data_IF_101987137585
#
_entry.id   IF_101987137585
#
_cell.length_a   1.000
_cell.length_b   1.000
_cell.length_c   1.000
_cell.angle_alpha   90.00
_cell.angle_beta   90.00
_cell.angle_gamma   90.00
#
_symmetry.space_group_name_H-M   'P 1'
#
loop_
_entity.id
_entity.type
_entity.pdbx_description
1 polymer ?
#
# COMPACT_ATOMS: atom_id res chain seq x y z
N UNK A 1 29.96 13.48 11.09
CA UNK A 1 28.58 13.39 10.36
C UNK A 1 28.61 13.02 9.10
N UNK A 2 28.25 11.46 8.50
CA UNK A 2 27.90 11.84 7.43
C UNK A 2 27.27 12.84 6.57
N UNK A 3 27.97 13.49 5.73
CA UNK A 3 26.82 14.17 5.06
C UNK A 3 25.43 14.09 4.50
N UNK A 4 24.70 14.05 4.65
CA UNK A 4 22.76 13.98 4.12
C UNK A 4 23.16 14.41 2.75
N UNK A 5 22.93 13.42 1.68
CA UNK A 5 22.91 13.63 0.24
C UNK A 5 21.57 14.31 0.62
N UNK A 6 21.44 14.97 -1.28
CA UNK A 6 19.64 15.68 -1.33
C UNK A 6 18.93 14.56 -1.33
N UNK A 7 18.58 13.50 -1.76
CA UNK A 7 17.97 12.70 -1.41
C UNK A 7 17.61 12.01 -0.49
N UNK A 8 18.89 12.46 0.82
CA UNK A 8 17.96 11.74 1.97
C UNK A 8 16.64 12.99 3.06
N UNK A 9 16.74 14.20 2.37
CA UNK A 9 15.45 14.76 2.48
C UNK A 9 14.10 14.74 1.56
N UNK A 10 14.57 13.97 0.74
CA UNK A 10 12.83 13.93 -0.11
C UNK A 10 12.91 12.33 0.05
N UNK A 11 13.16 11.38 0.80
CA UNK A 11 12.50 10.37 1.20
C UNK A 11 12.53 10.21 2.81
N UNK A 12 11.12 9.60 2.51
CA UNK A 12 10.95 9.33 4.41
C UNK A 12 11.48 7.96 4.77
N UNK A 13 11.55 7.54 5.88
CA UNK A 13 12.10 7.01 6.76
C UNK A 13 11.67 5.25 6.19
N UNK A 14 10.01 5.13 5.64
CA UNK A 14 9.37 4.16 5.71
C UNK A 14 9.91 4.16 4.34
N UNK A 15 10.03 4.74 3.21
CA UNK A 15 10.65 4.41 1.78
C UNK A 15 11.91 4.10 1.81
N UNK A 16 12.90 4.38 2.58
CA UNK A 16 13.78 3.40 2.41
C UNK A 16 13.91 2.13 3.15
N UNK A 17 13.02 2.07 4.23
CA UNK A 17 13.29 0.43 5.01
C UNK A 17 12.24 -0.26 3.81
N UNK A 18 11.39 0.24 2.50
CA UNK A 18 10.69 -0.36 1.99
C UNK A 18 11.52 -1.04 0.71
N UNK A 19 12.60 0.13 0.37
CA UNK A 19 14.00 -0.42 -0.54
C UNK A 19 14.94 -1.49 0.05
N UNK A 20 15.15 -1.19 1.32
CA UNK A 20 15.95 -2.65 2.26
C UNK A 20 15.97 -3.80 1.99
N UNK A 21 14.06 -3.81 2.08
CA UNK A 21 13.65 -5.08 3.06
C UNK A 21 13.05 -5.97 1.99
N UNK A 22 12.37 -5.16 0.84
CA UNK A 22 11.53 -5.39 -0.09
C UNK A 22 12.54 -4.96 -1.73
N UNK A 23 13.61 -3.96 -1.64
CA UNK A 23 13.84 -4.02 -2.89
C UNK A 23 13.00 -3.29 -4.25
N UNK A 24 12.12 -2.52 -3.46
CA UNK A 24 11.09 -1.33 -4.11
C UNK A 24 11.75 0.08 -3.66
N UNK A 25 11.63 0.82 -4.78
CA UNK A 25 12.56 2.46 -5.02
C UNK A 25 11.01 2.88 -4.97
N UNK A 26 10.17 3.58 -4.10
CA UNK A 26 9.45 4.49 -3.91
C UNK A 26 9.78 5.99 -5.03
N UNK A 27 8.79 6.29 -5.22
CA UNK A 27 8.43 7.88 -5.98
C UNK A 27 9.13 8.96 -4.92
N UNK A 28 10.10 9.61 -5.05
CA UNK A 28 10.13 11.03 -4.14
C UNK A 28 9.00 11.90 -3.38
N UNK A 29 8.86 11.85 -2.46
CA UNK A 29 7.23 12.77 -1.89
C UNK A 29 7.58 14.26 -2.02
N UNK A 30 8.32 14.66 -3.19
CA UNK A 30 8.39 16.21 -3.54
C UNK A 30 8.03 16.01 -5.31
N UNK A 31 7.48 14.27 -5.51
CA UNK A 31 7.26 14.62 -7.01
C UNK A 31 5.62 14.88 -7.25
N UNK A 32 5.31 15.30 -8.25
CA UNK A 32 3.71 16.42 -8.73
C UNK A 32 3.19 14.45 -8.77
N UNK A 33 3.38 13.39 -8.74
CA UNK A 33 2.91 12.60 -9.53
C UNK A 33 2.08 11.99 -8.06
N UNK A 34 3.29 11.97 -7.38
CA UNK A 34 2.17 11.55 -5.79
C UNK A 34 1.62 12.39 -4.78
N UNK A 35 2.41 13.90 -5.06
CA UNK A 35 1.12 15.03 -4.08
C UNK A 35 -0.32 14.86 -5.22
N UNK A 36 -0.87 14.78 -6.54
CA UNK A 36 -2.29 14.68 -6.73
C UNK A 36 -2.39 12.97 -6.31
N UNK A 37 -1.82 12.25 -5.97
CA UNK A 37 -2.84 10.75 -5.95
C UNK A 37 -2.94 10.90 -4.26
N UNK A 38 -1.99 11.43 -3.78
CA UNK A 38 -2.22 11.76 -1.88
C UNK A 38 -3.04 12.34 -1.87
N UNK A 39 -3.20 13.88 -2.06
CA UNK A 39 -4.64 14.64 -2.24
C UNK A 39 -5.90 13.86 -2.08
N UNK A 40 -5.94 13.15 -3.35
CA UNK A 40 -7.36 12.81 -4.14
C UNK A 40 -7.28 11.17 -2.97
N UNK A 41 -6.99 10.69 -2.04
CA UNK A 41 -6.94 9.85 -1.77
C UNK A 41 -7.35 10.36 0.00
N UNK A 42 -6.95 11.82 0.37
CA UNK A 42 -7.51 12.33 1.53
C UNK A 42 -8.51 12.80 1.05
N UNK A 43 -9.10 13.26 0.09
CA UNK A 43 -10.42 13.44 -0.35
C UNK A 43 -11.43 12.11 -0.31
N UNK A 44 -11.10 11.27 -0.74
CA UNK A 44 -12.17 9.99 -0.33
C UNK A 44 -11.87 9.91 0.97
N UNK A 45 -10.64 9.64 1.92
CA UNK A 45 -10.74 9.11 3.15
C UNK A 45 -11.50 10.50 3.98
N UNK A 46 -12.14 11.82 3.33
CA UNK A 46 -12.76 12.58 4.04
C UNK A 46 -14.46 12.41 3.54
N UNK A 47 -14.76 12.12 2.51
CA UNK A 47 -16.06 11.89 2.21
C UNK A 47 -16.43 10.49 2.93
N UNK A 48 -15.54 9.41 3.13
CA UNK A 48 -15.69 7.94 3.72
C UNK A 48 -16.22 8.87 5.38
N UNK A 49 -15.54 9.69 5.72
CA UNK A 49 -15.51 10.41 7.63
C UNK A 49 -17.05 10.50 7.29
N UNK A 50 -17.62 11.33 6.60
CA UNK A 50 -18.45 12.43 6.33
C UNK A 50 -19.75 11.31 6.44
N UNK A 51 -19.53 10.17 5.47
CA UNK A 51 -20.91 9.32 5.28
C UNK A 51 -20.86 8.17 6.32
N UNK A 52 -19.69 7.90 7.28
CA UNK A 52 -19.95 7.32 8.22
C UNK A 52 -20.05 7.80 9.86
N UNK A 53 -20.28 9.07 9.44
CA UNK A 53 -20.20 10.08 10.75
C UNK A 53 -19.22 9.48 12.04
N UNK A 54 -18.06 9.39 11.15
CA UNK A 54 -16.72 8.58 12.03
C UNK A 54 -15.74 9.07 11.67
N UNK A 55 -14.15 9.29 12.44
CA UNK A 55 -13.11 9.43 12.41
C UNK A 55 -12.14 8.18 11.81
N UNK A 56 -11.80 8.52 10.69
CA UNK A 56 -11.25 7.94 10.67
C UNK A 56 -9.22 7.65 10.59
N UNK A 57 -8.55 7.29 11.69
CA UNK A 57 -7.04 7.74 12.32
C UNK A 57 -6.09 6.62 11.23
N UNK A 58 -5.29 7.00 11.20
CA UNK A 58 -4.17 5.45 11.37
C UNK A 58 -4.05 4.24 12.02
N UNK A 59 -4.16 3.86 11.32
CA UNK A 59 -3.67 2.27 12.30
C UNK A 59 -2.28 1.91 12.27
N UNK A 60 -1.97 1.94 13.53
CA UNK A 60 -0.81 1.36 13.87
C UNK A 60 -0.79 0.34 14.55
N UNK A 61 -1.19 -0.83 15.04
CA UNK A 61 -1.58 -2.23 15.77
C UNK A 61 -2.80 -3.04 15.14
N UNK A 62 -2.19 -4.10 14.57
CA UNK A 62 -3.76 -5.06 14.02
C UNK A 62 -5.12 -5.24 14.56
N UNK A 63 -4.58 -4.59 16.64
CA UNK A 63 -5.82 -4.50 17.04
C UNK A 63 -7.18 -3.34 16.56
N UNK A 64 -7.82 -3.26 15.84
CA UNK A 64 -8.23 -2.47 15.12
C UNK A 64 -9.81 -1.95 16.10
N UNK A 65 -9.70 -0.57 16.42
CA UNK A 65 -11.09 0.06 17.00
C UNK A 65 -11.75 0.96 16.15
N UNK A 66 -12.93 0.37 15.55
CA UNK A 66 -13.74 0.82 14.31
C UNK A 66 -12.88 1.38 13.13
N UNK A 67 -13.17 2.09 12.19
CA UNK A 67 -12.71 2.35 10.77
C UNK A 67 -11.63 2.85 10.80
N UNK A 68 -10.08 2.12 10.19
CA UNK A 68 -9.04 2.65 10.44
C UNK A 68 -7.94 2.64 9.02
N UNK A 69 -7.32 3.77 8.68
CA UNK A 69 -6.48 3.47 7.42
C UNK A 69 -5.60 2.84 7.78
N UNK A 70 -5.12 2.30 6.85
CA UNK A 70 -2.99 2.08 6.80
C UNK A 70 -2.83 2.67 4.98
N UNK A 71 -1.64 3.23 5.15
CA UNK A 71 -0.55 3.01 3.91
C UNK A 71 0.01 2.14 3.30
N UNK A 72 -0.19 1.88 1.91
CA UNK A 72 0.01 0.77 1.55
C UNK A 72 0.61 1.04 -0.14
N UNK A 73 1.71 0.19 -0.16
CA UNK A 73 2.07 0.69 -1.83
C UNK A 73 2.00 -0.76 -2.99
N UNK A 74 1.47 -0.80 -3.46
CA UNK A 74 0.83 -1.95 -4.20
C UNK A 74 2.13 -2.59 -4.89
N UNK A 75 3.21 -1.98 -5.18
CA UNK A 75 4.30 -3.06 -5.98
C UNK A 75 5.27 -3.39 -4.62
N UNK A 76 5.40 -2.53 -3.35
CA UNK A 76 6.03 -3.65 -2.80
C UNK A 76 4.82 -4.59 -2.56
N UNK A 77 3.57 -4.52 -2.38
CA UNK A 77 2.79 -5.98 -1.66
C UNK A 77 3.33 -7.11 -2.42
N UNK A 78 3.37 -6.22 -4.00
CA UNK A 78 3.16 -7.59 -5.06
C UNK A 78 4.86 -8.06 -4.89
N UNK A 79 5.51 -7.01 -4.71
CA UNK A 79 6.98 -7.95 -4.12
C UNK A 79 6.97 -9.18 -2.80
N UNK A 80 6.28 -8.73 -1.98
CA UNK A 80 6.35 -9.40 -0.77
C UNK A 80 5.62 -10.48 -1.14
N UNK A 81 4.63 -10.68 -1.98
CA UNK A 81 4.26 -11.91 -2.39
C UNK A 81 4.49 -12.53 -3.87
N UNK A 82 5.30 -12.24 -4.15
CA UNK A 82 6.45 -12.87 -5.22
C UNK A 82 5.41 -13.03 -6.89
N UNK A 83 4.45 -12.12 -6.78
CA UNK A 83 3.44 -11.34 -7.86
C UNK A 83 3.91 -10.65 -8.80
N UNK A 84 4.32 -11.02 -10.07
CA UNK A 84 4.84 -10.13 -10.79
C UNK A 84 3.78 -8.98 -11.42
N UNK A 85 4.16 -7.76 -10.85
CA UNK A 85 3.47 -6.24 -11.37
C UNK A 85 3.78 -6.18 -12.63
N UNK A 86 3.99 -6.79 -13.95
CA UNK A 86 4.80 -6.57 -15.02
C UNK A 86 3.10 -6.51 -15.91
N UNK A 87 3.10 -4.52 -16.48
CA UNK A 87 2.19 -4.95 -17.31
C UNK A 87 1.12 -4.62 -17.39
N UNK A 88 0.29 -4.77 -15.71
CA UNK A 88 -1.22 -5.00 -15.72
C UNK A 88 -1.81 -3.33 -15.57
N UNK A 89 -0.51 -2.18 -15.03
CA UNK A 89 -1.23 -1.11 -15.56
C UNK A 89 -1.58 -0.26 -17.34
N UNK A 90 -0.58 -1.30 -18.20
CA UNK A 90 -1.00 -0.93 -19.26
C UNK A 90 -2.52 -0.84 -20.06
N UNK A 91 -2.94 -0.05 -20.80
CA UNK A 91 -4.22 -0.09 -21.51
C UNK A 91 -4.30 -1.58 -22.27
N UNK A 92 -3.81 -2.49 -22.65
CA UNK A 92 -3.97 -3.41 -23.43
C UNK A 92 -3.73 -4.51 -22.11
N UNK A 93 -3.56 -4.27 -21.13
CA UNK A 93 -2.80 -5.01 -20.15
C UNK A 93 -3.45 -6.26 -19.33
N UNK A 94 -5.01 -6.58 -20.20
CA UNK A 94 -6.05 -7.05 -19.62
C UNK A 94 -5.54 -8.61 -19.13
N UNK A 95 -4.97 -9.35 -19.79
CA UNK A 95 -4.47 -10.50 -19.48
C UNK A 95 -3.34 -10.77 -18.43
N UNK A 96 -2.55 -9.63 -18.61
CA UNK A 96 -1.76 -9.15 -17.12
C UNK A 96 -2.38 -8.98 -15.67
N UNK A 97 -3.85 -8.33 -15.90
CA UNK A 97 -4.52 -8.11 -14.36
C UNK A 97 -5.55 -9.76 -14.31
N UNK A 98 -5.64 -10.15 -14.96
CA UNK A 98 -6.74 -11.74 -14.83
C UNK A 98 -5.58 -12.80 -14.36
N UNK A 99 -4.17 -12.89 -14.91
CA UNK A 99 -3.17 -13.79 -13.53
C UNK A 99 -2.67 -12.95 -12.71
N UNK A 100 -3.11 -11.44 -12.25
CA UNK A 100 -2.65 -11.06 -11.04
C UNK A 100 -3.80 -11.50 -10.26
N UNK A 101 -5.10 -11.41 -10.48
CA UNK A 101 -6.00 -11.37 -9.81
C UNK A 101 -6.15 -12.83 -9.45
N UNK A 102 -5.90 -13.75 -10.72
CA UNK A 102 -5.77 -14.80 -9.93
C UNK A 102 -4.91 -15.72 -8.98
N UNK A 103 -3.86 -14.96 -9.01
CA UNK A 103 -2.35 -15.02 -8.16
C UNK A 103 -3.25 -14.73 -6.79
N UNK A 104 -3.80 -13.05 -6.65
CA UNK A 104 -4.08 -12.59 -5.39
C UNK A 104 -5.44 -13.50 -4.86
N UNK A 105 -6.18 -13.92 -5.38
CA UNK A 105 -7.14 -14.69 -4.94
C UNK A 105 -7.03 -15.69 -4.60
N UNK A 106 -5.95 -16.54 -4.63
CA UNK A 106 -5.01 -17.80 -3.78
C UNK A 106 -4.90 -17.36 -2.29
N UNK A 107 -4.41 -15.99 -2.30
CA UNK A 107 -3.94 -15.64 -0.86
C UNK A 107 -5.02 -14.22 -0.14
N UNK A 108 -5.97 -14.29 -0.81
CA UNK A 108 -7.25 -13.30 -0.35
C UNK A 108 -7.99 -14.34 0.85
N UNK A 109 -8.35 -14.13 1.72
CA UNK A 109 -9.45 -14.60 2.57
C UNK A 109 -10.60 -13.86 2.43
N UNK A 110 -11.13 -13.45 1.22
CA UNK A 110 -12.28 -12.75 0.91
C UNK A 110 -13.13 -13.37 -0.50
N UNK A 111 -14.35 -13.89 0.10
CA UNK A 111 -14.73 -14.58 -0.76
C UNK A 111 -16.07 -13.48 -1.84
N UNK A 112 -15.66 -12.88 -2.43
CA UNK A 112 -16.25 -11.26 -2.59
C UNK A 112 -16.47 -11.63 -3.99
N UNK A 113 -17.17 -10.99 -4.96
CA UNK A 113 -17.07 -11.31 -6.48
C UNK A 113 -17.82 -9.96 -6.66
N UNK A 114 -16.53 -8.86 -7.14
CA UNK A 114 -16.85 -7.73 -7.66
C UNK A 114 -16.94 -7.55 -9.25
N UNK A 115 -17.86 -7.46 -9.68
CA UNK A 115 -18.02 -7.20 -11.27
C UNK A 115 -17.08 -6.62 -11.67
N UNK A 116 -16.52 -6.34 -12.64
CA UNK A 116 -15.70 -5.66 -14.00
C UNK A 116 -13.89 -5.02 -12.88
N UNK A 117 -13.60 -5.55 -11.67
CA UNK A 117 -12.48 -5.35 -10.75
C UNK A 117 -10.93 -5.26 -11.21
N UNK A 118 -11.36 -6.06 -12.68
CA UNK A 118 -10.18 -6.85 -13.62
C UNK A 118 -9.90 -6.05 -14.69
N UNK A 119 -10.64 -4.85 -15.02
CA UNK A 119 -10.74 -3.86 -16.24
C UNK A 119 -9.96 -3.14 -16.25
N UNK A 120 -10.01 -2.67 -15.10
CA UNK A 120 -9.02 -1.26 -14.95
C UNK A 120 -7.67 -1.38 -13.98
N UNK A 121 -6.78 -0.51 -13.69
CA UNK A 121 -6.05 -0.84 -13.18
C UNK A 121 -6.42 -0.55 -11.97
N UNK A 122 -7.00 0.64 -11.53
CA UNK A 122 -7.84 0.82 -10.12
C UNK A 122 -8.44 -0.35 -9.30
N UNK A 123 -9.03 -1.05 -10.28
CA UNK A 123 -9.56 -2.27 -9.43
C UNK A 123 -8.50 -3.04 -8.71
N UNK A 124 -7.57 -3.43 -9.60
CA UNK A 124 -6.51 -4.20 -9.25
C UNK A 124 -5.72 -3.56 -8.11
N UNK A 125 -5.22 -2.27 -7.88
CA UNK A 125 -4.95 -1.62 -6.63
C UNK A 125 -5.65 -1.89 -5.89
N UNK A 126 -7.38 -1.57 -5.94
CA UNK A 126 -8.01 -1.98 -4.70
C UNK A 126 -7.86 -3.50 -4.39
N UNK A 127 -7.96 -4.50 -4.95
CA UNK A 127 -7.39 -6.00 -4.49
C UNK A 127 -6.32 -6.17 -3.76
N UNK A 128 -5.15 -5.12 -4.36
CA UNK A 128 -3.96 -5.37 -3.48
C UNK A 128 -3.89 -4.53 -2.44
N UNK A 129 -4.78 -3.45 -1.89
CA UNK A 129 -5.48 -2.71 -1.28
C UNK A 129 -5.69 -3.71 0.16
N UNK A 130 -6.70 -4.76 -0.18
CA UNK A 130 -7.37 -5.44 0.51
C UNK A 130 -6.46 -6.78 0.85
N UNK A 131 -5.49 -7.11 0.39
CA UNK A 131 -4.50 -7.94 0.15
C UNK A 131 -3.31 -7.21 1.50
N UNK A 132 -2.95 -6.34 1.64
CA UNK A 132 -1.91 -5.53 2.46
C UNK A 132 -2.65 -5.45 3.78
N UNK A 133 -4.16 -4.92 3.89
CA UNK A 133 -5.11 -4.81 4.80
C UNK A 133 -5.17 -6.45 5.61
N UNK A 134 -5.71 -7.53 4.80
CA UNK A 134 -5.39 -8.90 5.38
C UNK A 134 -3.97 -9.04 6.36
N UNK A 135 -2.59 -8.76 5.45
CA UNK A 135 -1.22 -8.92 5.97
C UNK A 135 -1.38 -8.28 7.17
N UNK A 136 -1.80 -7.09 7.15
CA UNK A 136 -1.34 -6.10 8.35
C UNK A 136 -2.36 -7.02 9.66
N UNK A 137 -3.32 -7.23 9.28
CA UNK A 137 -4.14 -7.85 10.44
C UNK A 137 -4.19 -9.05 10.97
N UNK A 138 -3.38 -9.33 9.90
CA UNK A 138 -2.83 -11.42 10.25
C UNK A 138 -1.60 -11.27 11.24
N UNK A 139 -1.14 -9.72 11.54
CA UNK A 139 0.44 -9.43 11.81
C UNK A 139 1.48 -10.39 11.35
N UNK A 140 1.17 -10.44 9.74
CA UNK A 140 2.22 -10.69 8.69
C UNK A 140 3.04 -9.31 8.30
N UNK A 141 2.64 -7.75 8.58
CA UNK A 141 3.30 -6.95 8.29
C UNK A 141 4.27 -6.69 8.91
N UNK A 142 4.90 -6.14 8.40
CA UNK A 142 6.43 -5.31 8.95
C UNK A 142 6.03 -4.13 9.66
N UNK A 143 6.02 -3.76 10.93
CA UNK A 143 5.75 -2.79 11.45
C UNK A 143 7.07 -1.56 11.47
N UNK A 144 6.62 -0.46 11.92
CA UNK A 144 7.83 0.42 11.87
C UNK A 144 8.92 0.14 12.86
N UNK A 145 10.49 0.92 12.39
CA UNK A 145 11.35 0.47 13.49
C UNK A 145 11.08 1.56 14.36
N UNK A 146 11.88 0.65 15.75
CA UNK A 146 11.62 1.67 16.70
C UNK A 146 12.07 2.84 16.93
N UNK A 147 12.88 3.10 15.92
CA UNK A 147 13.83 4.62 15.92
C UNK A 147 13.20 5.53 14.69
N UNK A 148 12.14 5.13 14.49
CA UNK A 148 11.25 6.04 13.16
C UNK A 148 10.01 6.49 13.89
N UNK A 149 9.44 7.52 14.31
CA UNK A 149 8.56 8.32 14.68
C UNK A 149 7.22 8.19 13.68
N UNK A 150 6.35 7.36 13.20
CA UNK A 150 5.96 7.02 11.94
C UNK A 150 4.30 7.54 12.07
N UNK A 151 3.85 8.52 13.33
CA UNK A 151 2.99 9.44 13.27
C UNK A 151 3.24 10.82 12.75
N UNK A 152 4.15 10.93 12.40
CA UNK A 152 4.45 12.10 11.82
C UNK A 152 4.77 12.24 10.26
N UNK A 153 5.55 11.06 9.33
CA UNK A 153 5.61 10.64 8.49
C UNK A 153 4.77 9.58 7.54
N UNK A 154 4.37 8.90 8.28
CA UNK A 154 3.08 7.48 7.60
C UNK A 154 3.89 6.75 7.90
N UNK A 155 3.09 5.44 7.80
CA UNK A 155 4.63 3.60 7.26
C UNK A 155 3.64 3.43 6.07
N UNK A 156 4.27 2.71 5.21
CA UNK A 156 3.63 2.07 4.05
C UNK A 156 3.41 0.25 5.13
N UNK A 157 2.85 -0.38 5.10
CA UNK A 157 2.83 -1.32 5.74
C UNK A 157 2.89 -2.65 4.60
N UNK A 158 3.89 -3.26 4.51
CA UNK A 158 4.11 -4.56 3.63
C UNK A 158 4.24 -5.47 4.56
N UNK A 159 4.17 -6.92 4.29
CA UNK A 159 3.94 -8.52 4.72
C UNK A 159 5.65 -8.54 4.48
N UNK A 160 6.27 -9.57 5.41
CA UNK A 160 7.57 -9.75 5.46
C UNK A 160 7.68 -11.33 4.36
N UNK A 161 8.66 -10.51 3.40
CA UNK A 161 8.64 -11.63 2.36
C UNK A 161 9.62 -12.84 2.87
N UNK A 162 10.02 -12.95 3.84
CA UNK A 162 10.58 -14.18 4.88
C UNK A 162 9.01 -15.24 5.16
N UNK A 163 8.12 -14.38 5.69
CA UNK A 163 6.84 -15.40 6.26
C UNK A 163 6.10 -16.84 4.85
#
# INVERSE_FOLDING_TARGET
MPRGTGHDLFRRATDRFIRERIGKQSLDVGADRIARTAHAALEMLQQLRERLDETIPLAWEPALEGVQAIEVYPAATLAAHGISGSGYKAKTGQQARERMLSAVRKRLSIDAVIPDIGRSSDGIDAVLCALAAQDFLTGLALPPERAVSPKTEGWIWVRDPNL
#
